data_IF_888035818810
#
_entry.id   IF_888035818810
#
_cell.length_a   1.000
_cell.length_b   1.000
_cell.length_c   1.000
_cell.angle_alpha   90.00
_cell.angle_beta   90.00
_cell.angle_gamma   90.00
#
_symmetry.space_group_name_H-M   'P 1'
#
loop_
_entity.id
_entity.type
_entity.pdbx_description
1 polymer ?
#
# COMPACT_ATOMS: atom_id res chain seq x y z
N UNK A 1 25.50 -52.53 -3.29
CA UNK A 1 26.30 -51.61 -2.11
C UNK A 1 26.74 -50.86 -2.70
N UNK A 2 26.29 -49.56 -2.61
CA UNK A 2 26.36 -48.77 -1.32
C UNK A 2 24.91 -47.96 -2.10
N UNK A 3 24.30 -47.95 -0.67
CA UNK A 3 23.24 -46.63 -0.41
C UNK A 3 23.63 -45.33 -0.51
N UNK A 4 23.06 -44.51 -0.84
CA UNK A 4 23.12 -42.53 -0.53
C UNK A 4 22.68 -42.37 0.45
N UNK A 5 23.61 -41.65 1.42
CA UNK A 5 23.50 -41.02 3.27
C UNK A 5 23.72 -39.91 2.41
N UNK A 6 22.52 -39.15 1.90
CA UNK A 6 21.92 -37.45 2.10
C UNK A 6 20.42 -37.73 2.06
N UNK A 7 20.01 -37.83 3.29
CA UNK A 7 18.95 -37.21 3.63
C UNK A 7 18.34 -37.42 4.88
N UNK A 8 18.90 -36.66 6.15
CA UNK A 8 18.55 -36.39 7.43
C UNK A 8 18.72 -35.02 8.26
N UNK A 9 18.25 -33.90 6.98
CA UNK A 9 17.91 -32.65 8.13
C UNK A 9 16.61 -32.27 7.39
N UNK A 10 15.62 -32.79 7.81
CA UNK A 10 14.44 -32.73 7.78
C UNK A 10 13.70 -32.57 9.40
N UNK A 11 14.06 -31.95 10.48
CA UNK A 11 13.53 -31.82 11.49
C UNK A 11 13.40 -30.70 12.28
N UNK A 12 11.72 -30.12 12.46
CA UNK A 12 11.45 -29.15 13.05
C UNK A 12 11.35 -27.57 12.28
N UNK A 13 10.85 -27.13 11.04
CA UNK A 13 10.11 -25.95 11.02
C UNK A 13 8.56 -25.67 12.04
N UNK A 14 8.58 -24.67 12.48
CA UNK A 14 7.58 -24.65 13.36
C UNK A 14 6.70 -23.81 12.33
N UNK A 15 5.77 -24.06 12.37
CA UNK A 15 4.82 -23.11 11.27
C UNK A 15 4.70 -21.89 11.94
N UNK A 16 5.57 -21.03 12.11
CA UNK A 16 5.20 -19.66 11.80
C UNK A 16 4.55 -19.12 10.83
N UNK A 17 3.81 -17.80 11.40
CA UNK A 17 2.45 -17.31 10.52
C UNK A 17 3.56 -16.57 8.94
N UNK A 18 3.55 -17.94 8.20
CA UNK A 18 4.23 -17.10 6.91
C UNK A 18 5.68 -17.22 7.20
N UNK A 19 6.22 -18.00 8.10
CA UNK A 19 8.06 -17.72 8.15
C UNK A 19 8.58 -16.89 8.83
N UNK A 20 7.78 -15.62 9.59
CA UNK A 20 8.66 -14.45 10.02
C UNK A 20 8.08 -15.17 11.86
N UNK A 21 9.43 -14.72 12.57
CA UNK A 21 9.37 -15.29 14.08
C UNK A 21 9.68 -13.82 14.46
N UNK A 22 9.26 -13.44 15.35
CA UNK A 22 9.18 -12.20 16.41
C UNK A 22 10.91 -12.06 16.52
N UNK A 23 11.23 -13.61 17.51
CA UNK A 23 12.12 -13.30 18.27
C UNK A 23 13.47 -13.05 17.29
N UNK A 24 13.24 -13.36 15.64
CA UNK A 24 14.58 -12.93 14.30
C UNK A 24 15.29 -11.64 15.28
N UNK A 25 14.23 -10.79 14.81
CA UNK A 25 14.20 -9.31 14.34
C UNK A 25 13.37 -8.32 16.06
N UNK A 26 13.35 -8.54 17.44
CA UNK A 26 12.94 -7.80 18.08
C UNK A 26 12.96 -6.34 18.15
N UNK A 27 14.11 -5.97 17.69
CA UNK A 27 13.68 -4.32 17.20
C UNK A 27 12.78 -3.62 16.12
N UNK A 28 12.80 -4.35 15.27
CA UNK A 28 12.10 -4.46 13.95
C UNK A 28 10.32 -4.70 14.70
N UNK A 29 9.89 -5.80 15.64
CA UNK A 29 8.93 -6.47 15.72
C UNK A 29 8.62 -5.18 16.84
N UNK A 30 9.31 -4.77 18.01
CA UNK A 30 9.06 -3.56 18.66
C UNK A 30 8.47 -2.29 17.95
N UNK A 31 9.36 -2.03 17.06
CA UNK A 31 8.67 -0.45 16.45
C UNK A 31 7.65 -0.49 15.99
N UNK A 32 7.55 -1.54 14.87
CA UNK A 32 6.31 -2.07 14.09
C UNK A 32 4.92 -1.90 15.38
N UNK A 33 4.73 -3.20 16.12
CA UNK A 33 4.19 -2.48 17.38
C UNK A 33 3.89 -1.17 18.19
N UNK A 34 5.13 -0.79 18.11
CA UNK A 34 4.70 0.59 18.65
C UNK A 34 4.29 2.06 17.62
N UNK A 35 4.63 1.77 16.68
CA UNK A 35 4.18 2.66 15.72
C UNK A 35 2.88 2.35 14.45
N UNK A 36 2.60 0.73 14.70
CA UNK A 36 1.43 0.30 13.50
C UNK A 36 0.46 -0.41 14.06
N UNK A 37 -0.04 -0.42 15.86
CA UNK A 37 -0.81 -1.68 16.33
C UNK A 37 -1.59 -1.81 15.12
N UNK A 38 -1.78 -3.33 14.72
CA UNK A 38 -2.66 -3.63 13.87
C UNK A 38 -1.79 -3.94 12.74
N UNK A 39 -0.85 -3.66 12.11
CA UNK A 39 -0.32 -4.30 10.98
C UNK A 39 -0.12 -5.97 10.63
N UNK A 40 -0.52 -6.18 9.58
CA UNK A 40 -0.54 -7.70 9.26
C UNK A 40 0.12 -8.12 8.12
N UNK A 41 0.77 -9.55 8.43
CA UNK A 41 1.81 -9.97 6.73
C UNK A 41 0.96 -9.50 5.91
N UNK A 42 1.69 -8.94 4.76
CA UNK A 42 1.03 -8.54 3.34
C UNK A 42 -0.30 -10.10 2.98
N UNK A 43 0.54 -11.07 2.93
CA UNK A 43 -0.35 -12.21 2.06
C UNK A 43 -1.29 -12.74 3.31
N UNK A 44 -1.31 -12.06 4.49
CA UNK A 44 -2.37 -12.40 5.13
C UNK A 44 -3.53 -11.35 4.87
N UNK A 45 -2.99 -10.56 4.67
CA UNK A 45 -3.64 -9.14 3.86
C UNK A 45 -4.88 -9.24 2.93
N UNK A 46 -3.57 -9.71 1.76
CA UNK A 46 -4.45 -9.95 0.48
C UNK A 46 -5.13 -10.77 0.50
N UNK A 47 -4.98 -12.19 1.50
CA UNK A 47 -5.90 -13.26 1.21
C UNK A 47 -7.03 -12.69 1.87
N UNK A 48 -7.19 -11.98 2.91
CA UNK A 48 -8.22 -11.58 3.88
C UNK A 48 -9.55 -10.38 2.71
N UNK A 49 -8.51 -9.64 2.08
CA UNK A 49 -9.41 -8.44 1.40
C UNK A 49 -9.77 -9.69 0.55
N UNK A 50 -9.22 -10.42 -0.48
CA UNK A 50 -9.90 -11.35 -1.40
C UNK A 50 -11.10 -12.04 -0.96
N UNK A 51 -11.05 -12.35 -0.11
CA UNK A 51 -11.93 -13.28 0.41
C UNK A 51 -13.24 -12.52 0.92
N UNK A 52 -13.23 -11.34 1.59
CA UNK A 52 -13.51 -10.76 1.70
C UNK A 52 -14.72 -10.07 0.43
N UNK A 53 -14.00 -10.01 -0.34
CA UNK A 53 -14.47 -9.33 -1.56
C UNK A 53 -15.53 -10.44 -2.20
N UNK A 54 -15.38 -11.70 -1.69
CA UNK A 54 -16.75 -12.69 -2.77
C UNK A 54 -17.74 -12.58 -2.13
N UNK A 55 -18.04 -12.21 -0.95
CA UNK A 55 -19.44 -12.15 -0.41
C UNK A 55 -20.50 -10.64 -1.06
N UNK A 56 -19.77 -9.99 -1.69
CA UNK A 56 -20.22 -9.17 -2.63
C UNK A 56 -20.41 -9.17 -4.14
N UNK A 57 -19.33 -10.24 -4.72
CA UNK A 57 -19.98 -10.52 -5.85
C UNK A 57 -18.11 -10.56 -6.64
N UNK A 58 -17.58 -10.02 -6.10
CA UNK A 58 -15.89 -9.93 -6.42
C UNK A 58 -15.28 -11.35 -7.00
N UNK A 59 -15.17 -11.55 -7.96
CA UNK A 59 -13.70 -13.09 -8.02
C UNK A 59 -12.65 -12.27 -9.54
N UNK A 60 -11.73 -13.30 -9.72
CA UNK A 60 -10.67 -12.88 -10.87
C UNK A 60 -11.45 -13.07 -11.92
N UNK A 61 -12.58 -13.79 -12.29
CA UNK A 61 -12.75 -13.25 -13.72
C UNK A 61 -13.76 -11.92 -14.11
N UNK A 62 -13.98 -11.39 -12.82
CA UNK A 62 -15.25 -10.97 -12.93
C UNK A 62 -14.61 -8.82 -12.68
N UNK A 63 -13.32 -9.05 -12.34
CA UNK A 63 -12.96 -8.06 -11.21
C UNK A 63 -11.92 -7.13 -11.83
N UNK A 64 -11.78 -6.35 -12.56
CA UNK A 64 -9.99 -5.69 -12.44
C UNK A 64 -9.45 -5.65 -11.32
N UNK A 65 -7.78 -5.57 -11.31
CA UNK A 65 -6.94 -4.78 -10.11
C UNK A 65 -7.02 -3.24 -10.54
N UNK A 66 -6.70 -2.64 -9.95
CA UNK A 66 -6.00 -1.73 -9.54
C UNK A 66 -5.41 -1.30 -8.31
N UNK A 67 -4.66 -0.48 -8.80
CA UNK A 67 -2.79 0.11 -7.25
C UNK A 67 -2.27 1.54 -7.74
N UNK A 68 -2.28 1.65 -6.67
CA UNK A 68 -1.45 3.21 -6.29
C UNK A 68 -0.49 2.83 -5.39
N UNK A 69 0.67 2.69 -5.59
CA UNK A 69 1.80 2.41 -4.54
C UNK A 69 2.60 3.18 -5.02
N UNK A 70 4.03 3.65 -4.29
CA UNK A 70 5.29 3.87 -4.58
C UNK A 70 5.78 3.20 -5.61
N UNK A 71 6.52 4.64 -6.97
CA UNK A 71 7.26 3.92 -7.71
C UNK A 71 8.88 2.83 -7.36
N UNK A 72 8.92 2.95 -5.91
CA UNK A 72 10.07 2.73 -5.18
C UNK A 72 9.95 0.57 -5.77
N UNK A 73 10.89 0.38 -5.89
CA UNK A 73 11.05 -1.20 -6.26
C UNK A 73 10.26 -2.18 -5.25
N UNK A 74 11.38 -1.32 -3.91
CA UNK A 74 10.49 -2.76 -2.88
C UNK A 74 9.18 -2.40 -2.57
N UNK A 75 8.33 -1.80 -2.71
CA UNK A 75 6.92 -1.58 -2.86
C UNK A 75 6.55 -2.66 -3.95
N UNK A 76 6.98 -3.42 -5.26
CA UNK A 76 6.94 -3.92 -6.44
C UNK A 76 6.06 -5.29 -5.64
N UNK A 77 6.30 -6.08 -4.11
CA UNK A 77 5.58 -7.27 -4.23
C UNK A 77 4.31 -6.92 -3.63
N UNK A 78 3.44 -6.08 -3.24
CA UNK A 78 2.06 -5.47 -3.27
C UNK A 78 1.59 -5.44 -4.81
N UNK A 79 2.55 -4.82 -5.74
CA UNK A 79 2.18 -4.71 -7.17
C UNK A 79 1.87 -6.62 -7.91
N UNK A 80 2.72 -7.41 -7.06
CA UNK A 80 2.89 -8.48 -7.71
C UNK A 80 1.90 -9.50 -7.13
N UNK A 81 1.35 -9.23 -5.84
CA UNK A 81 0.20 -10.17 -4.85
C UNK A 81 -1.45 -9.43 -5.65
N UNK A 82 -1.75 -8.26 -5.99
CA UNK A 82 -2.84 -7.35 -6.88
C UNK A 82 -3.09 -8.19 -8.01
N UNK A 83 -1.31 -8.42 -8.68
CA UNK A 83 -2.21 -9.28 -10.15
C UNK A 83 -2.31 -10.87 -9.81
N UNK A 84 -1.68 -10.90 -8.96
CA UNK A 84 -1.46 -12.90 -8.48
C UNK A 84 -3.17 -12.94 -8.45
N UNK A 85 -3.84 -11.76 -7.47
CA UNK A 85 -5.40 -12.28 -6.88
C UNK A 85 -6.58 -11.98 -7.78
N UNK A 86 -6.16 -10.71 -9.07
CA UNK A 86 -7.21 -10.02 -9.99
C UNK A 86 -6.91 -10.23 -11.03
N UNK A 87 -5.63 -10.58 -11.53
CA UNK A 87 -5.04 -10.64 -12.89
C UNK A 87 -4.68 -9.46 -13.06
N UNK A 88 -4.53 -8.96 -14.70
CA UNK A 88 -4.00 -7.66 -15.07
C UNK A 88 -4.57 -6.92 -14.73
N UNK A 89 -3.92 -5.78 -14.15
CA UNK A 89 -4.35 -4.62 -13.30
C UNK A 89 -3.71 -3.56 -14.18
N UNK A 90 -4.50 -2.35 -13.48
CA UNK A 90 -4.37 -1.06 -14.04
C UNK A 90 -3.41 -0.23 -13.54
N UNK A 91 -2.32 0.21 -13.73
CA UNK A 91 -0.81 0.52 -12.66
C UNK A 91 -1.17 1.82 -12.53
N UNK A 92 -1.71 2.62 -11.44
CA UNK A 92 -1.54 3.71 -10.87
C UNK A 92 -0.52 4.37 -9.78
N UNK A 93 0.78 3.79 -9.89
CA UNK A 93 1.44 3.77 -9.56
C UNK A 93 1.88 5.15 -9.47
N UNK A 94 2.71 6.07 -8.48
CA UNK A 94 3.26 7.31 -8.35
C UNK A 94 4.05 7.23 -7.51
N UNK A 95 4.81 8.51 -7.19
CA UNK A 95 5.72 8.66 -6.18
C UNK A 95 5.52 8.71 -4.76
N UNK A 96 5.68 8.34 -3.74
CA UNK A 96 4.87 8.19 -2.42
C UNK A 96 3.90 7.49 -2.38
N UNK A 97 3.10 6.72 -3.34
CA UNK A 97 1.33 6.11 -3.63
C UNK A 97 0.69 7.40 -3.64
N UNK A 98 0.84 8.49 -4.02
CA UNK A 98 0.00 9.48 -3.94
C UNK A 98 -0.81 8.96 -5.30
N UNK A 99 -1.91 9.88 -5.02
CA UNK A 99 -2.58 9.15 -6.43
C UNK A 99 -2.92 10.61 -7.57
N UNK A 100 -2.36 10.25 -8.29
CA UNK A 100 -1.78 11.18 -9.23
C UNK A 100 -2.49 11.24 -11.16
N UNK A 101 -3.25 9.58 -11.20
CA UNK A 101 -3.98 9.13 -12.29
C UNK A 101 -4.63 10.52 -12.76
N UNK A 102 -5.35 11.40 -11.67
CA UNK A 102 -6.58 12.24 -12.04
C UNK A 102 -7.45 11.62 -12.63
N UNK A 103 -8.63 12.64 -13.05
CA UNK A 103 -10.18 12.08 -13.78
C UNK A 103 -9.62 11.82 -14.98
N UNK A 104 -8.97 11.85 -15.52
CA UNK A 104 -8.46 11.17 -17.14
C UNK A 104 -7.95 10.11 -17.02
N UNK A 105 -7.21 10.01 -16.27
CA UNK A 105 -6.48 8.24 -15.62
C UNK A 105 -7.88 7.14 -15.00
N UNK A 106 -8.68 7.93 -14.29
CA UNK A 106 -9.65 6.94 -14.27
C UNK A 106 -10.47 6.75 -15.44
N UNK A 107 -10.84 7.69 -16.31
CA UNK A 107 -11.70 7.47 -17.17
C UNK A 107 -10.84 6.17 -18.39
N UNK A 108 -9.63 6.49 -18.71
CA UNK A 108 -9.18 5.27 -19.48
C UNK A 108 -8.99 4.00 -18.45
N UNK A 109 -9.36 4.06 -17.11
CA UNK A 109 -9.41 3.45 -16.10
C UNK A 109 -10.54 2.17 -16.65
N UNK A 110 -11.76 2.70 -16.49
CA UNK A 110 -12.97 2.73 -16.46
C UNK A 110 -13.20 1.64 -17.56
N UNK A 111 -12.72 2.33 -18.54
CA UNK A 111 -12.87 1.71 -20.26
C UNK A 111 -12.53 0.42 -20.54
N UNK A 112 -11.39 -0.07 -19.86
CA UNK A 112 -10.65 -1.33 -19.62
C UNK A 112 -11.58 -2.07 -18.12
N UNK A 113 -12.35 -1.05 -17.54
CA UNK A 113 -13.31 -2.49 -16.76
C UNK A 113 -13.67 -3.58 -17.18
N UNK A 114 -13.72 -4.53 -16.95
CA UNK A 114 -14.51 -6.14 -17.16
C UNK A 114 -16.14 -5.19 -17.06
N UNK A 115 -16.97 -6.17 -17.73
CA UNK A 115 -18.62 -5.79 -17.73
C UNK A 115 -19.19 -7.05 -17.86
N UNK A 116 -19.52 -7.57 -16.80
CA UNK A 116 -19.74 -8.79 -16.27
C UNK A 116 -21.48 -8.79 -15.93
N UNK A 117 -22.65 -9.29 -16.42
CA UNK A 117 -23.77 -8.74 -16.12
C UNK A 117 -24.22 -7.45 -15.83
N UNK A 118 -23.72 -6.89 -17.01
CA UNK A 118 -23.94 -5.24 -16.95
C UNK A 118 -23.33 -4.69 -15.82
N UNK A 119 -22.58 -5.24 -14.79
CA UNK A 119 -21.74 -4.52 -14.12
C UNK A 119 -20.49 -4.20 -14.23
N UNK A 120 -19.38 -3.33 -14.15
CA UNK A 120 -18.40 -3.38 -14.12
C UNK A 120 -17.60 -3.17 -12.83
N UNK A 121 -16.99 -4.06 -12.56
CA UNK A 121 -16.14 -4.32 -11.30
C UNK A 121 -14.80 -3.91 -11.08
N UNK A 122 -13.98 -3.30 -10.09
CA UNK A 122 -12.84 -3.28 -9.79
C UNK A 122 -12.57 -3.23 -8.42
N UNK A 123 -11.47 -3.19 -8.24
CA UNK A 123 -10.51 -3.47 -6.87
C UNK A 123 -9.56 -2.17 -6.82
N UNK A 124 -9.26 -1.10 -5.75
CA UNK A 124 -8.47 -0.48 -5.65
C UNK A 124 -7.84 -0.23 -4.13
N UNK A 125 -6.14 -0.80 -4.36
CA UNK A 125 -5.51 -0.78 -3.37
C UNK A 125 -4.40 0.80 -3.65
N UNK A 126 -4.40 1.61 -2.53
CA UNK A 126 -3.74 2.89 -2.33
C UNK A 126 -2.85 2.69 -1.15
N UNK A 127 -1.61 2.99 -1.14
CA UNK A 127 -0.81 3.04 0.07
C UNK A 127 0.17 3.97 0.09
N UNK A 128 0.71 4.64 0.31
CA UNK A 128 2.10 5.22 1.27
C UNK A 128 2.89 3.89 1.75
N UNK A 129 4.19 4.06 1.85
CA UNK A 129 5.32 3.56 2.55
C UNK A 129 5.86 3.47 3.57
N UNK A 130 6.26 2.72 3.96
CA UNK A 130 7.69 2.96 5.14
C UNK A 130 8.78 1.55 5.06
N UNK A 131 10.02 1.98 5.35
CA UNK A 131 10.77 0.90 5.74
C UNK A 131 11.28 0.78 7.46
N UNK A 132 11.34 -0.56 8.28
CA UNK A 132 11.92 -0.47 9.18
C UNK A 132 12.63 -1.47 9.45
N UNK A 133 14.31 -1.26 9.95
CA UNK A 133 15.39 -1.67 9.20
C UNK A 133 15.14 -3.44 10.43
N UNK A 134 16.39 -3.91 10.81
CA UNK A 134 16.29 -4.92 11.77
C UNK A 134 16.52 -4.97 12.68
N UNK A 135 16.94 -3.56 12.99
CA UNK A 135 17.65 -2.77 13.98
C UNK A 135 16.50 -2.05 14.70
N UNK A 136 15.20 -1.23 14.00
CA UNK A 136 14.13 -0.93 14.39
C UNK A 136 14.52 0.39 13.78
N UNK A 137 15.44 1.20 12.85
CA UNK A 137 15.04 2.40 12.67
C UNK A 137 13.88 2.57 11.23
N UNK A 138 13.25 3.78 11.85
CA UNK A 138 12.42 4.20 10.98
C UNK A 138 13.08 4.42 9.38
N UNK A 139 12.65 4.59 8.05
CA UNK A 139 12.56 4.79 7.02
C UNK A 139 14.01 4.15 6.17
N UNK A 140 14.74 3.23 7.27
CA UNK A 140 16.07 1.87 6.57
C UNK A 140 15.95 1.40 6.01
N UNK A 141 16.25 1.03 4.99
CA UNK A 141 15.75 -0.18 4.34
C UNK A 141 17.62 -0.62 3.60
N UNK A 142 18.04 -1.91 3.66
CA UNK A 142 18.92 -2.45 2.91
C UNK A 142 18.79 -2.87 1.83
N UNK A 143 19.35 -2.42 0.61
CA UNK A 143 19.12 -3.12 -0.95
C UNK A 143 20.33 -3.96 -1.51
N UNK A 144 19.52 -4.90 -2.08
CA UNK A 144 20.70 -5.74 -2.75
C UNK A 144 21.50 -4.61 -4.13
N UNK A 145 22.66 -5.09 -3.87
CA UNK A 145 24.08 -4.48 -4.62
C UNK A 145 24.62 -3.19 -4.10
N UNK A 146 23.84 -2.47 -2.94
CA UNK A 146 24.00 -1.58 -2.03
C UNK A 146 25.19 -0.90 -0.98
N UNK A 147 26.35 -0.76 -0.90
CA UNK A 147 27.37 -1.20 0.31
C UNK A 147 26.42 -0.43 1.49
N UNK A 148 25.82 1.02 1.38
CA UNK A 148 25.29 1.91 2.75
C UNK A 148 23.50 1.77 2.80
N UNK A 149 22.88 1.63 3.88
CA UNK A 149 21.14 1.34 4.10
C UNK A 149 21.15 2.78 2.91
N UNK A 150 19.87 2.46 2.54
CA UNK A 150 19.21 3.27 2.29
C UNK A 150 18.09 4.05 2.75
N UNK A 151 17.13 4.55 2.29
CA UNK A 151 15.71 5.42 2.53
C UNK A 151 14.54 4.83 1.98
N UNK A 152 13.41 4.82 2.70
CA UNK A 152 12.12 4.54 2.17
C UNK A 152 10.81 4.83 3.26
N UNK A 153 9.75 5.83 2.86
CA UNK A 153 9.98 6.39 0.99
C UNK A 153 10.75 7.51 1.06
N UNK A 154 11.23 7.64 0.48
CA UNK A 154 12.61 8.96 0.59
C UNK A 154 11.75 10.31 0.03
N UNK A 155 10.75 9.87 -0.88
CA UNK A 155 9.84 11.00 -1.53
C UNK A 155 9.27 12.17 0.10
N UNK A 156 8.86 11.11 1.05
CA UNK A 156 8.51 11.61 2.10
C UNK A 156 9.61 12.19 3.07
N UNK A 157 10.68 11.32 3.34
CA UNK A 157 11.87 11.56 3.40
C UNK A 157 12.16 12.99 3.73
N UNK A 158 12.68 13.33 2.02
CA UNK A 158 12.80 14.89 1.68
C UNK A 158 11.68 15.71 2.40
N UNK A 159 10.60 15.91 2.37
CA UNK A 159 9.76 16.49 3.04
C UNK A 159 9.71 16.58 4.51
N UNK A 160 10.26 15.94 5.26
CA UNK A 160 10.21 15.94 6.26
C UNK A 160 11.89 16.90 6.84
N UNK A 161 13.05 16.91 5.57
CA UNK A 161 13.42 17.16 5.58
C UNK A 161 13.76 18.55 5.60
N UNK A 162 13.16 18.65 4.44
CA UNK A 162 12.35 20.38 4.52
C UNK A 162 12.42 21.33 5.23
N UNK A 163 11.23 20.22 6.16
CA UNK A 163 10.05 20.69 7.16
C UNK A 163 11.10 20.75 8.41
N UNK A 164 12.78 20.23 8.61
CA UNK A 164 13.06 20.35 9.84
C UNK A 164 13.85 21.56 9.65
N UNK A 165 14.63 21.53 8.38
CA UNK A 165 15.74 22.49 8.09
C UNK A 165 14.51 23.68 8.12
N UNK A 166 13.91 23.87 7.68
CA UNK A 166 13.25 25.20 7.76
C UNK A 166 12.89 25.63 6.14
N UNK A 167 13.50 25.15 4.98
CA UNK A 167 13.55 25.45 3.97
C UNK A 167 12.68 24.38 2.93
N UNK A 168 11.83 24.76 2.19
CA UNK A 168 10.51 24.74 1.56
C UNK A 168 10.46 24.92 0.22
N UNK A 169 10.96 23.81 -0.82
CA UNK A 169 10.82 24.28 -2.43
C UNK A 169 9.17 24.23 -2.95
N UNK A 170 9.31 25.69 -2.75
CA UNK A 170 7.12 26.25 -2.79
C UNK A 170 6.97 26.28 -4.32
N UNK A 171 8.22 26.48 -5.23
CA UNK A 171 7.83 26.40 -6.58
C UNK A 171 7.38 25.28 -7.16
N UNK A 172 6.66 25.60 -8.49
CA UNK A 172 6.08 24.25 -9.52
C UNK A 172 6.97 24.32 -10.44
N UNK A 173 7.75 22.78 -9.87
CA UNK A 173 8.90 22.14 -10.80
C UNK A 173 8.42 21.12 -11.71
N UNK A 174 8.42 21.91 -12.92
CA UNK A 174 7.76 20.87 -13.91
C UNK A 174 8.41 19.38 -14.38
N UNK A 175 10.06 19.39 -13.79
CA UNK A 175 10.86 18.39 -13.71
C UNK A 175 10.74 17.37 -12.43
N UNK A 176 10.03 17.43 -11.58
CA UNK A 176 9.80 16.92 -10.47
C UNK A 176 8.83 17.19 -9.59
N UNK A 177 7.65 17.30 -11.13
CA UNK A 177 6.22 17.47 -10.55
C UNK A 177 5.61 16.54 -9.71
N UNK A 178 5.67 15.60 -9.51
CA UNK A 178 5.08 14.60 -8.79
C UNK A 178 5.63 14.67 -6.91
N UNK A 179 6.82 15.30 -7.19
CA UNK A 179 7.33 15.30 -5.53
C UNK A 179 6.33 16.90 -5.56
N UNK A 180 6.75 17.68 -6.19
CA UNK A 180 5.98 19.09 -5.88
C UNK A 180 4.71 18.85 -5.43
N UNK A 181 3.78 18.09 -6.05
CA UNK A 181 2.27 18.13 -5.66
C UNK A 181 2.08 17.33 -4.27
N UNK A 182 2.96 15.85 -4.51
CA UNK A 182 2.93 15.51 -3.10
C UNK A 182 3.32 16.13 -2.24
N UNK A 183 4.01 17.22 -2.11
CA UNK A 183 4.53 18.32 -1.28
C UNK A 183 3.99 19.44 -0.58
N UNK A 184 3.17 20.05 -1.59
CA UNK A 184 1.94 20.51 -1.53
C UNK A 184 0.76 20.28 -1.53
N UNK A 185 0.37 18.96 -1.44
CA UNK A 185 -0.56 18.25 -0.53
C UNK A 185 -0.51 17.76 0.91
N UNK A 186 0.71 17.45 1.34
CA UNK A 186 1.39 17.46 2.59
C UNK A 186 1.25 18.79 3.33
N UNK A 187 1.60 19.87 3.01
CA UNK A 187 1.84 21.35 3.44
C UNK A 187 0.43 21.54 3.84
N UNK A 188 -0.26 21.59 2.80
CA UNK A 188 -1.87 22.35 2.72
C UNK A 188 -2.72 21.44 4.05
N UNK A 189 -2.02 20.65 4.40
CA UNK A 189 -3.04 19.84 5.65
C UNK A 189 -2.38 19.99 7.38
N UNK A 190 -0.97 20.70 7.54
CA UNK A 190 -0.56 20.91 8.14
C UNK A 190 -0.52 22.64 8.47
N UNK A 191 -0.29 22.23 9.99
CA UNK A 191 -0.56 23.91 10.70
C UNK A 191 1.17 24.66 10.69
N UNK A 192 1.13 25.81 10.43
CA UNK A 192 2.14 26.10 10.50
C UNK A 192 3.21 26.09 11.81
N UNK A 193 4.75 25.72 11.53
CA UNK A 193 5.37 25.38 12.11
C UNK A 193 5.49 23.87 12.46
N UNK A 194 4.50 22.98 12.53
CA UNK A 194 4.62 22.05 12.56
C UNK A 194 5.60 20.99 11.89
N UNK A 195 6.41 20.01 12.18
CA UNK A 195 7.71 18.80 11.92
C UNK A 195 7.06 17.90 12.04
N UNK A 196 6.51 17.10 11.89
CA UNK A 196 6.29 15.75 11.94
C UNK A 196 7.55 14.99 11.32
N UNK A 197 8.08 13.58 12.30
CA UNK A 197 8.56 13.22 11.93
C UNK A 197 8.48 11.89 10.40
N UNK A 198 8.64 11.06 9.96
CA UNK A 198 8.41 10.15 8.89
C UNK A 198 7.41 9.06 9.55
N UNK A 199 7.22 8.91 10.43
CA UNK A 199 6.12 7.84 11.21
C UNK A 199 4.86 8.63 10.84
N UNK A 200 5.04 10.13 11.28
CA UNK A 200 3.75 11.19 11.36
C UNK A 200 3.69 11.28 9.40
N UNK A 201 4.36 11.95 8.78
CA UNK A 201 4.36 12.56 7.43
C UNK A 201 3.29 10.86 6.73
N UNK A 202 4.27 9.57 7.44
CA UNK A 202 3.88 8.63 6.27
C UNK A 202 2.30 8.33 6.94
N UNK A 203 1.95 8.22 8.25
CA UNK A 203 0.44 8.60 8.30
C UNK A 203 -0.89 9.19 7.74
N UNK A 204 0.15 10.60 8.12
CA UNK A 204 -0.65 11.60 7.17
C UNK A 204 -0.54 11.56 5.54
N UNK A 205 0.05 11.07 4.46
CA UNK A 205 0.44 10.71 3.47
C UNK A 205 -1.29 9.23 3.36
N UNK A 206 -1.58 8.36 3.92
CA UNK A 206 -2.27 7.61 3.88
C UNK A 206 -4.05 8.11 4.06
N UNK A 207 -3.66 9.01 4.87
CA UNK A 207 -5.15 9.89 5.03
C UNK A 207 -4.96 10.97 3.96
N UNK A 208 -4.08 11.36 3.13
CA UNK A 208 -4.69 11.95 2.00
C UNK A 208 -4.74 11.27 0.96
N UNK A 209 -4.08 9.84 0.83
CA UNK A 209 -4.23 9.02 -0.24
C UNK A 209 -6.01 8.57 0.15
N UNK A 210 -6.49 8.35 1.00
CA UNK A 210 -7.94 7.76 1.45
C UNK A 210 -8.26 8.91 0.81
N UNK A 211 -8.59 9.92 1.30
CA UNK A 211 -9.22 11.17 0.96
C UNK A 211 -9.32 11.48 -0.79
N UNK A 212 -8.30 11.36 -1.27
CA UNK A 212 -8.01 11.35 -2.72
C UNK A 212 -8.90 10.56 -3.59
N UNK A 213 -8.51 9.29 -3.33
CA UNK A 213 -9.58 7.82 -3.57
C UNK A 213 -10.92 8.11 -3.18
N UNK A 214 -10.95 8.59 -2.74
CA UNK A 214 -12.75 8.57 -2.12
C UNK A 214 -13.35 9.98 -2.90
N UNK A 215 -12.72 11.15 -3.13
CA UNK A 215 -13.32 11.81 -4.12
C UNK A 215 -13.27 11.79 -5.80
N UNK A 216 -12.20 10.81 -5.83
CA UNK A 216 -11.61 10.20 -7.64
C UNK A 216 -12.92 9.68 -7.44
N UNK A 217 -12.95 8.60 -6.66
CA UNK A 217 -14.24 7.48 -6.64
C UNK A 217 -15.57 8.11 -6.86
N UNK A 218 -15.90 8.90 -5.76
CA UNK A 218 -17.70 8.97 -5.88
C UNK A 218 -17.91 9.89 -7.24
N UNK A 219 -17.04 10.23 -8.03
CA UNK A 219 -17.65 10.59 -9.34
C UNK A 219 -18.66 9.51 -10.93
N UNK A 220 -18.14 8.65 -9.84
CA UNK A 220 -18.49 6.95 -10.62
C UNK A 220 -20.00 6.73 -10.19
N UNK A 221 -21.01 6.26 -11.00
CA UNK A 221 -22.35 5.69 -11.72
C UNK A 221 -22.28 4.69 -10.30
N UNK A 222 -22.92 4.14 -9.29
CA UNK A 222 -22.66 3.05 -8.23
C UNK A 222 -23.63 1.93 -9.48
N UNK A 223 -25.02 2.68 -10.08
CA UNK A 223 -25.27 1.76 -11.09
C UNK A 223 -24.58 0.50 -11.95
N UNK A 224 -23.51 1.15 -12.28
CA UNK A 224 -23.09 0.75 -13.63
C UNK A 224 -21.41 0.24 -13.13
N UNK A 225 -20.79 0.74 -12.13
CA UNK A 225 -19.33 0.43 -11.50
C UNK A 225 -19.79 0.04 -9.62
N UNK A 226 -19.72 -1.02 -9.37
CA UNK A 226 -19.05 -1.86 -8.34
C UNK A 226 -17.71 -1.70 -7.74
N UNK A 227 -17.16 -1.39 -6.82
CA UNK A 227 -15.93 -1.30 -6.49
C UNK A 227 -15.82 -1.28 -5.38
N UNK A 228 -13.97 -1.96 -4.71
CA UNK A 228 -13.75 -2.25 -3.42
C UNK A 228 -12.56 -1.54 -3.56
N UNK A 229 -12.60 -0.90 -1.95
CA UNK A 229 -11.64 0.24 -1.78
C UNK A 229 -10.86 -0.27 -0.62
N UNK A 230 -9.23 -0.21 -0.78
CA UNK A 230 -8.40 -1.13 0.38
C UNK A 230 -7.14 0.28 -0.04
N UNK A 231 -7.65 1.24 1.84
CA UNK A 231 -5.82 1.82 2.00
C UNK A 231 -5.24 1.20 3.13
N UNK A 232 -3.98 1.98 3.34
CA UNK A 232 -3.30 1.38 4.44
C UNK A 232 -2.17 2.13 4.37
N UNK A 233 -0.75 0.99 5.02
CA UNK A 233 0.30 1.84 4.65
C UNK A 233 1.32 0.34 4.62
N UNK A 234 2.06 0.16 3.30
CA UNK A 234 2.81 -0.51 3.17
C UNK A 234 4.06 -0.34 4.15
N UNK A 235 4.06 -1.71 4.88
CA UNK A 235 5.62 -1.57 5.60
C UNK A 235 6.89 -2.68 4.97
N UNK A 236 7.80 -2.15 5.21
CA UNK A 236 8.77 -2.83 4.47
C UNK A 236 10.00 -3.52 5.84
N UNK A 237 10.05 -4.67 6.10
CA UNK A 237 11.14 -5.10 7.08
C UNK A 237 11.66 -5.49 6.88
N UNK A 238 12.81 -6.57 7.70
CA UNK A 238 13.99 -7.35 7.07
C UNK A 238 14.00 -8.69 6.10
N UNK A 239 14.81 -8.87 5.87
CA UNK A 239 14.58 -10.39 5.15
C UNK A 239 13.12 -10.14 3.94
N UNK A 240 13.29 -9.05 3.33
CA UNK A 240 12.27 -8.98 2.25
C UNK A 240 10.86 -9.44 2.76
N UNK A 241 10.81 -9.28 4.34
CA UNK A 241 9.08 -9.25 4.68
C UNK A 241 8.41 -8.10 4.75
N UNK A 242 7.37 -8.22 4.06
CA UNK A 242 6.03 -6.94 4.21
C UNK A 242 4.55 -7.25 5.08
N UNK A 243 4.66 -5.93 5.39
CA UNK A 243 3.40 -5.89 6.27
C UNK A 243 2.43 -4.82 5.64
N UNK A 244 1.04 -4.83 6.34
CA UNK A 244 0.14 -3.84 5.49
C UNK A 244 -0.37 -3.32 6.87
N UNK A 245 -0.43 -2.34 7.11
CA UNK A 245 -1.40 -1.50 8.40
C UNK A 245 -2.39 -0.83 7.50
N UNK A 246 -3.35 -1.70 7.85
CA UNK A 246 -4.87 -1.21 6.81
C UNK A 246 -5.77 -0.32 7.70
N UNK A 247 -6.42 0.29 6.74
CA UNK A 247 -6.78 1.61 7.07
C UNK A 247 -8.39 1.52 6.67
N UNK A 248 -8.41 1.51 5.13
CA UNK A 248 -9.80 1.14 4.72
C UNK A 248 -9.97 0.26 4.17
N UNK A 249 -11.52 -0.46 4.07
CA UNK A 249 -11.65 -1.55 3.29
C UNK A 249 -13.22 -1.41 3.34
N UNK A 250 -13.57 -1.12 2.31
CA UNK A 250 -15.39 -1.21 2.23
C UNK A 250 -15.46 -1.11 0.33
N UNK A 251 -16.86 -2.13 -0.04
CA UNK A 251 -17.24 -1.83 -1.36
C UNK A 251 -18.48 -0.43 -1.71
N UNK A 252 -18.49 -0.52 -2.83
CA UNK A 252 -19.63 0.83 -3.05
C UNK A 252 -20.18 -0.24 -4.29
N UNK A 253 -21.69 0.14 -4.30
CA UNK A 253 -22.39 -0.68 -5.25
C UNK A 253 -23.73 -0.44 -5.27
N UNK A 254 -25.01 -0.01 -6.39
CA UNK A 254 -26.12 0.19 -6.18
C UNK A 254 -27.05 -0.81 -5.29
N UNK A 255 -26.73 -2.50 -5.41
CA UNK A 255 -27.44 -3.25 -4.66
C UNK A 255 -26.78 -3.21 -3.27
N UNK A 256 -26.05 -2.38 -2.45
CA UNK A 256 -25.72 -2.48 -1.01
C UNK A 256 -26.50 -1.39 -0.18
N UNK A 257 -27.44 -1.74 0.63
CA UNK A 257 -27.90 -0.65 2.16
C UNK A 257 -27.05 0.50 1.93
N UNK A 258 -27.60 1.51 1.19
CA UNK A 258 -26.88 3.15 1.37
C UNK A 258 -25.79 3.19 0.20
N UNK A 259 -25.52 2.23 -0.35
CA UNK A 259 -24.82 2.29 -1.64
C UNK A 259 -23.26 1.96 -1.42
N UNK A 260 -22.94 2.13 -0.20
CA UNK A 260 -21.74 1.21 0.52
C UNK A 260 -21.65 0.88 1.94
N UNK A 261 -20.37 -0.56 2.05
CA UNK A 261 -20.86 -0.72 3.18
C UNK A 261 -19.01 -1.07 3.77
N UNK A 262 -18.92 -1.15 5.00
CA UNK A 262 -17.25 -1.41 5.47
C UNK A 262 -17.57 -2.70 5.45
N UNK A 263 -16.11 -3.58 5.13
CA UNK A 263 -15.86 -5.05 5.43
C UNK A 263 -14.57 -5.34 6.65
N UNK A 264 -15.73 -5.73 7.53
CA UNK A 264 -14.86 -6.64 8.79
C UNK A 264 -13.63 -7.57 8.18
N UNK A 265 -12.60 -7.17 8.39
CA UNK A 265 -11.24 -8.05 7.81
C UNK A 265 -10.58 -8.03 8.95
N UNK A 266 -9.85 -6.92 10.04
CA UNK A 266 -8.79 -6.52 10.40
C UNK A 266 -9.28 -6.49 12.05
#
# INVERSE_FOLDING_TARGET
MTQSQANSIGETIPQTLNGYDPNVFPAFHQTLQTHFPGAVPMNKYMRKTFQGLSAYGFCDENTMGMIAICRDEIAEPLFTEVIRYWGKTFNCCSLAGFVMMGKTGLAAAKDHTPTVDGIRRFTFYAMPHIAISRHGDVGKVYRDGLQKASHACGALEAIVEELACGHLKLEMDMQDIEQTIIRQKILSTLTYGEKPDLIEITKLAANIISTDVKNLLNTLDSSVFNYAVMTGIQIHGPLGTHWIYPQDFYVVGSELPGGKVQVEAF
#
